data_IF_686168318916
#
_entry.id   IF_686168318916
#
_cell.length_a   1.000
_cell.length_b   1.000
_cell.length_c   1.000
_cell.angle_alpha   90.00
_cell.angle_beta   90.00
_cell.angle_gamma   90.00
#
_symmetry.space_group_name_H-M   'P 1'
#
loop_
_entity.id
_entity.type
_entity.pdbx_description
1 polymer ?
#
# COMPACT_ATOMS: atom_id res chain seq x y z
N UNK A 1 -6.15 -0.42 -18.73
CA UNK A 1 -6.60 -1.87 -18.34
C UNK A 1 -5.75 -1.80 -16.83
N UNK A 2 -6.02 -1.04 -15.47
CA UNK A 2 -5.32 -1.23 -14.34
C UNK A 2 -6.16 -2.53 -13.96
N UNK A 3 -4.77 -3.29 -13.69
CA UNK A 3 -4.75 -4.53 -12.43
C UNK A 3 -5.96 -4.55 -11.50
N UNK A 4 -6.70 -4.94 -10.91
CA UNK A 4 -7.43 -5.30 -9.69
C UNK A 4 -5.99 -5.10 -8.64
N UNK A 5 -6.27 -4.09 -7.71
CA UNK A 5 -5.55 -3.87 -6.75
C UNK A 5 -5.19 -4.57 -5.48
N UNK A 6 -6.30 -5.70 -5.49
CA UNK A 6 -5.99 -6.68 -4.75
C UNK A 6 -5.63 -8.51 -5.38
N UNK A 7 -5.51 -8.25 -7.10
CA UNK A 7 -4.82 -9.07 -7.32
C UNK A 7 -3.51 -8.80 -7.22
N UNK A 8 -2.84 -7.38 -7.54
CA UNK A 8 -1.36 -6.98 -7.84
C UNK A 8 -0.62 -7.79 -6.03
N UNK A 9 -1.39 -7.25 -5.05
CA UNK A 9 -1.64 -7.08 -3.46
C UNK A 9 -0.95 -8.73 -3.34
N UNK A 10 -1.64 -9.68 -4.10
CA UNK A 10 -1.94 -11.05 -3.81
C UNK A 10 -0.66 -11.86 -4.81
N UNK A 11 -0.50 -11.38 -5.55
CA UNK A 11 0.45 -11.72 -6.54
C UNK A 11 2.01 -11.19 -5.97
N UNK A 12 2.03 -10.06 -5.45
CA UNK A 12 3.51 -9.55 -4.95
C UNK A 12 3.46 -10.53 -3.09
N UNK A 13 2.72 -10.50 -2.52
CA UNK A 13 2.66 -11.35 -1.58
C UNK A 13 2.96 -12.69 -1.58
N UNK A 14 2.49 -13.48 -2.93
CA UNK A 14 2.86 -14.71 -3.54
C UNK A 14 4.28 -15.12 -3.82
N UNK A 15 4.76 -13.94 -4.59
CA UNK A 15 5.90 -13.51 -5.20
C UNK A 15 6.82 -13.26 -3.55
N UNK A 16 7.01 -12.89 -2.64
CA UNK A 16 7.48 -12.52 -1.35
C UNK A 16 7.70 -13.93 -0.76
N UNK A 17 6.71 -14.55 -0.14
CA UNK A 17 6.24 -15.98 0.02
C UNK A 17 7.33 -16.83 -0.63
N UNK A 18 6.97 -16.99 -1.80
CA UNK A 18 8.55 -17.62 -3.03
C UNK A 18 10.19 -17.55 -2.44
N UNK A 19 10.16 -16.58 -2.76
CA UNK A 19 11.56 -15.83 -2.49
C UNK A 19 12.29 -15.94 -0.90
N UNK A 20 11.57 -15.73 0.19
CA UNK A 20 11.53 -16.03 1.29
C UNK A 20 10.38 -16.16 2.47
N UNK A 21 9.73 -17.36 2.76
CA UNK A 21 8.93 -17.26 3.56
C UNK A 21 8.85 -16.62 5.37
N UNK A 22 10.09 -16.40 5.66
CA UNK A 22 10.38 -15.24 6.80
C UNK A 22 10.00 -14.29 6.92
N UNK A 23 9.51 -13.22 5.19
CA UNK A 23 9.39 -12.09 4.88
C UNK A 23 7.94 -12.12 5.37
N UNK A 24 7.25 -13.08 5.09
CA UNK A 24 5.14 -12.89 5.59
C UNK A 24 5.11 -13.13 7.24
N UNK A 25 6.24 -12.97 7.92
CA UNK A 25 6.19 -12.99 9.17
C UNK A 25 6.08 -11.40 9.44
N UNK A 26 6.97 -10.63 8.56
CA UNK A 26 7.32 -8.99 9.59
C UNK A 26 5.82 -8.47 8.78
N UNK A 27 5.46 -7.20 9.72
CA UNK A 27 4.90 -6.66 9.68
C UNK A 27 4.89 -6.11 8.33
N UNK A 28 3.60 -5.50 7.75
CA UNK A 28 3.24 -5.31 6.14
C UNK A 28 2.80 -3.91 6.36
N UNK A 29 2.99 -2.73 5.39
CA UNK A 29 2.31 -1.49 4.88
C UNK A 29 2.27 -1.20 3.90
N UNK A 30 1.26 -1.15 3.64
CA UNK A 30 0.42 -0.71 2.08
C UNK A 30 0.43 0.52 1.70
N UNK A 31 0.87 1.10 0.67
CA UNK A 31 0.67 2.57 0.64
C UNK A 31 0.26 2.81 -1.05
N UNK A 32 -0.85 3.66 -1.31
CA UNK A 32 -0.73 3.76 -2.60
C UNK A 32 -0.13 4.94 -2.91
N UNK A 33 0.30 4.77 -3.97
CA UNK A 33 1.16 6.35 -4.45
C UNK A 33 0.50 6.84 -6.30
N UNK A 34 0.94 7.66 -6.34
CA UNK A 34 0.54 8.72 -7.36
C UNK A 34 -0.88 9.01 -7.67
N UNK A 35 -1.41 9.96 -6.01
CA UNK A 35 -2.72 10.03 -6.36
C UNK A 35 -2.86 11.18 -6.96
N UNK A 36 -1.80 12.07 -7.04
CA UNK A 36 -1.92 13.05 -8.31
C UNK A 36 -2.25 13.02 -9.68
N UNK A 37 -2.22 11.53 -9.88
CA UNK A 37 -2.64 10.63 -11.33
C UNK A 37 -4.05 10.49 -11.61
N UNK A 38 -4.83 10.45 -10.28
CA UNK A 38 -6.25 9.68 -10.45
C UNK A 38 -6.90 11.71 -10.46
N UNK A 39 -7.44 11.18 -11.64
CA UNK A 39 -8.61 12.06 -12.13
C UNK A 39 -9.97 12.01 -12.12
N UNK A 40 -10.25 10.64 -12.53
CA UNK A 40 -11.32 10.60 -11.52
C UNK A 40 -11.69 8.87 -10.97
N UNK A 41 -12.79 9.30 -9.68
CA UNK A 41 -13.59 8.80 -8.97
C UNK A 41 -13.77 7.38 -9.01
N UNK A 42 -14.19 6.49 -10.47
CA UNK A 42 -14.16 5.64 -10.78
C UNK A 42 -12.76 4.88 -10.02
N UNK A 43 -11.70 5.37 -10.96
CA UNK A 43 -10.27 4.69 -10.26
C UNK A 43 -10.05 4.36 -8.85
N UNK A 44 -10.88 5.06 -8.21
CA UNK A 44 -11.03 4.75 -7.05
C UNK A 44 -12.06 3.51 -6.81
N UNK A 45 -12.84 3.11 -7.47
CA UNK A 45 -13.92 1.73 -7.50
C UNK A 45 -12.97 0.59 -7.70
N UNK A 46 -12.01 0.63 -8.23
CA UNK A 46 -11.41 -0.80 -8.25
C UNK A 46 -10.54 -1.00 -6.94
N UNK A 47 -10.27 -0.18 -5.78
CA UNK A 47 -9.98 0.08 -4.33
C UNK A 47 -11.25 -0.49 -3.86
N UNK A 48 -12.32 -0.67 -4.12
CA UNK A 48 -13.52 -0.98 -3.16
C UNK A 48 -13.23 -2.38 -3.09
N UNK A 49 -13.21 -2.75 -1.96
CA UNK A 49 -13.13 -4.31 -0.93
C UNK A 49 -11.79 -5.01 -1.14
N UNK A 50 -10.66 -3.96 -1.44
CA UNK A 50 -9.50 -3.90 -0.91
C UNK A 50 -9.29 -4.01 0.91
N UNK A 51 -8.94 -5.43 0.98
CA UNK A 51 -9.17 -5.12 2.34
C UNK A 51 -7.83 -4.90 3.27
N UNK A 52 -6.61 -4.80 2.85
CA UNK A 52 -5.71 -4.19 3.82
C UNK A 52 -5.55 -2.90 4.01
N UNK A 53 -5.38 -2.41 5.18
CA UNK A 53 -5.13 -1.20 5.47
C UNK A 53 -4.17 -0.46 4.71
N UNK A 54 -4.39 1.02 3.66
CA UNK A 54 -3.44 1.32 3.05
C UNK A 54 -3.00 2.68 3.73
N UNK A 55 -1.91 3.92 2.97
CA UNK A 55 -2.20 4.77 3.09
C UNK A 55 -1.93 5.87 1.65
N UNK A 56 -2.39 6.63 1.82
CA UNK A 56 -2.39 7.56 0.40
C UNK A 56 -1.25 8.58 0.24
N UNK A 57 -0.79 8.77 -0.89
CA UNK A 57 0.78 9.67 -1.00
C UNK A 57 0.22 10.05 -2.33
N UNK A 58 0.65 11.16 -2.60
CA UNK A 58 1.56 11.44 -3.76
C UNK A 58 3.32 12.22 -3.80
N UNK A 59 4.08 11.30 -3.97
CA UNK A 59 5.33 12.02 -4.18
C UNK A 59 5.61 13.06 -4.83
N UNK A 60 4.40 13.85 -5.48
CA UNK A 60 4.59 14.74 -6.61
C UNK A 60 4.13 16.41 -5.68
N UNK A 61 2.87 15.95 -5.45
CA UNK A 61 2.24 17.10 -4.59
C UNK A 61 2.84 17.37 -2.96
N UNK A 62 3.51 16.07 -2.90
CA UNK A 62 4.19 15.49 -1.36
C UNK A 62 2.63 15.60 -0.29
N UNK A 63 0.99 15.38 -1.04
CA UNK A 63 0.26 15.05 0.00
C UNK A 63 0.61 13.25 0.56
N UNK A 64 -0.09 13.34 2.33
CA UNK A 64 0.19 12.28 2.27
C UNK A 64 1.44 11.87 3.07
N UNK A 65 2.47 12.35 2.40
CA UNK A 65 4.19 11.72 2.76
C UNK A 65 3.92 12.21 4.85
N UNK A 66 3.45 13.01 5.19
CA UNK A 66 3.93 13.49 6.83
C UNK A 66 2.95 12.66 7.44
N UNK A 67 1.74 12.12 6.98
CA UNK A 67 1.24 10.92 7.42
C UNK A 67 1.55 9.46 7.57
N UNK A 68 2.09 9.77 5.81
CA UNK A 68 3.38 8.24 6.12
C UNK A 68 4.64 8.25 6.91
N UNK A 69 4.99 9.38 7.23
CA UNK A 69 5.95 9.47 8.26
C UNK A 69 5.69 9.18 9.46
N UNK A 70 4.45 9.26 10.31
CA UNK A 70 3.88 9.35 11.61
C UNK A 70 3.62 7.62 11.38
N UNK A 71 2.92 7.81 10.45
CA UNK A 71 2.84 5.74 10.29
C UNK A 71 3.68 5.29 10.73
N UNK A 72 5.11 5.11 9.91
CA UNK A 72 6.18 4.29 9.96
C UNK A 72 6.38 4.49 11.04
N UNK A 73 6.53 5.53 12.23
CA UNK A 73 7.45 5.89 13.25
C UNK A 73 6.67 4.92 14.21
N UNK A 74 5.09 4.79 14.00
CA UNK A 74 4.42 3.86 15.20
C UNK A 74 4.48 2.38 14.63
N UNK A 75 4.08 2.60 12.99
CA UNK A 75 4.34 0.74 12.97
C UNK A 75 6.25 0.17 13.53
N UNK A 76 7.07 1.10 13.52
CA UNK A 76 8.60 0.61 14.10
C UNK A 76 8.65 0.37 15.30
N UNK A 77 7.77 1.34 16.25
CA UNK A 77 7.65 1.42 17.38
C UNK A 77 7.28 0.41 18.15
N UNK A 78 5.71 0.16 17.47
CA UNK A 78 5.41 -1.21 17.77
C UNK A 78 5.46 -3.05 17.68
N UNK A 79 6.86 -2.38 16.80
CA UNK A 79 7.22 -4.34 16.19
C UNK A 79 8.34 -4.55 17.58
N UNK A 80 8.96 -3.51 19.10
CA UNK A 80 9.77 -3.40 19.63
C UNK A 80 9.30 -3.80 21.11
#
# INVERSE_FOLDING_TARGET
>A
MGDNPQDTFNKLKKELETFNDTLMEKPTLVVRTKLDTIKDPETLDQWNGFSEEYIDISSVSKSGLDNLKDRLVSFLSSSL
#
